data_IF_844060653980
#
_entry.id   IF_844060653980
#
_cell.length_a   1.000
_cell.length_b   1.000
_cell.length_c   1.000
_cell.angle_alpha   90.00
_cell.angle_beta   90.00
_cell.angle_gamma   90.00
#
_symmetry.space_group_name_H-M   'P 1'
#
loop_
_entity.id
_entity.type
_entity.pdbx_description
1 polymer ?
#
# COMPACT_ATOMS: atom_id res chain seq x y z
N UNK A 1 -3.82 -22.31 -7.72
CA UNK A 1 -4.00 -21.15 -8.15
C UNK A 1 -5.83 -20.94 -7.74
N UNK A 2 -6.72 -19.90 -7.31
CA UNK A 2 -7.97 -20.04 -7.09
C UNK A 2 -8.78 -20.10 -8.40
N UNK A 3 -9.27 -21.23 -9.20
CA UNK A 3 -9.77 -21.21 -10.85
C UNK A 3 -11.40 -21.16 -10.94
N UNK A 4 -11.92 -21.75 -10.00
CA UNK A 4 -13.26 -22.33 -9.71
C UNK A 4 -13.91 -21.58 -8.62
N UNK A 5 -14.19 -20.52 -8.59
CA UNK A 5 -15.40 -20.46 -7.62
C UNK A 5 -16.83 -20.68 -8.06
N UNK A 6 -17.77 -20.76 -7.47
CA UNK A 6 -19.54 -21.14 -7.46
C UNK A 6 -20.32 -20.07 -7.88
N UNK A 7 -21.07 -20.32 -8.96
CA UNK A 7 -21.79 -19.44 -9.10
C UNK A 7 -22.75 -18.50 -8.17
N UNK A 8 -22.97 -17.35 -8.54
CA UNK A 8 -23.61 -16.64 -7.23
C UNK A 8 -23.03 -16.70 -5.69
N UNK A 9 -21.92 -16.77 -5.81
CA UNK A 9 -21.12 -16.66 -4.01
C UNK A 9 -20.16 -15.43 -4.63
N UNK A 10 -20.15 -15.22 -2.92
CA UNK A 10 -18.97 -13.96 -3.06
C UNK A 10 -17.69 -14.74 -1.65
N UNK A 11 -16.43 -14.00 -2.43
CA UNK A 11 -15.78 -14.31 -1.49
C UNK A 11 -15.04 -12.79 -1.11
N UNK A 12 -14.72 -12.78 0.31
CA UNK A 12 -13.68 -11.64 0.09
C UNK A 12 -12.46 -11.56 0.81
N UNK A 13 -11.22 -10.83 -0.29
CA UNK A 13 -10.04 -11.18 -0.69
C UNK A 13 -9.41 -10.28 0.64
N UNK A 14 -8.42 -10.90 0.83
CA UNK A 14 -7.60 -9.69 1.89
C UNK A 14 -6.59 -10.68 2.33
N UNK A 15 -5.04 -9.93 2.87
CA UNK A 15 -3.83 -10.19 3.18
C UNK A 15 -3.29 -10.17 4.40
N UNK A 16 -4.87 -10.01 5.49
CA UNK A 16 -4.58 -9.75 6.77
C UNK A 16 -3.44 -9.12 6.95
N UNK A 17 -3.52 -7.33 6.36
CA UNK A 17 -2.55 -6.75 6.66
C UNK A 17 -3.07 -5.01 7.14
N UNK A 18 -3.75 -5.71 8.43
CA UNK A 18 -4.10 -4.35 8.95
C UNK A 18 -3.09 -3.60 9.53
N UNK A 19 -3.11 -2.38 9.38
CA UNK A 19 -1.85 -1.13 9.81
C UNK A 19 -2.86 0.03 9.94
N UNK A 20 -2.18 0.90 10.56
CA UNK A 20 -3.17 2.43 10.74
C UNK A 20 -2.40 2.75 9.75
N UNK A 21 -3.18 4.33 9.13
CA UNK A 21 -2.10 5.37 8.00
C UNK A 21 -1.00 5.19 8.63
N UNK A 22 -0.80 6.09 9.10
CA UNK A 22 0.57 6.54 10.37
C UNK A 22 1.66 5.67 10.06
N UNK A 23 1.19 4.22 10.47
CA UNK A 23 2.13 2.82 9.89
C UNK A 23 2.33 2.50 9.09
N UNK A 24 1.75 3.19 7.73
CA UNK A 24 2.07 2.66 6.51
C UNK A 24 2.79 3.77 6.03
N UNK A 25 2.78 5.24 6.14
CA UNK A 25 3.19 6.23 5.91
C UNK A 25 4.96 5.96 6.52
N UNK A 26 5.10 5.60 7.72
CA UNK A 26 6.40 5.31 8.64
C UNK A 26 7.13 4.01 7.87
N UNK A 27 6.46 2.77 7.40
CA UNK A 27 7.02 1.96 6.36
C UNK A 27 7.87 2.97 5.08
N UNK A 28 6.88 3.48 4.39
CA UNK A 28 7.61 4.35 3.62
C UNK A 28 8.70 5.06 3.52
N UNK A 29 8.40 5.73 4.67
CA UNK A 29 9.96 6.37 5.29
C UNK A 29 10.74 5.64 5.25
N UNK A 30 10.65 4.52 6.24
CA UNK A 30 12.23 3.33 6.18
C UNK A 30 12.43 2.90 4.94
N UNK A 31 11.64 2.63 3.95
CA UNK A 31 11.85 2.43 2.62
C UNK A 31 12.90 3.27 1.84
N UNK A 32 12.19 4.27 2.29
CA UNK A 32 12.83 5.29 1.52
C UNK A 32 14.17 5.76 1.86
N UNK A 33 13.68 5.86 2.82
CA UNK A 33 15.45 6.02 3.91
C UNK A 33 16.44 5.46 3.38
N UNK A 34 15.89 3.23 3.01
CA UNK A 34 17.64 2.63 2.69
C UNK A 34 17.52 2.82 1.36
N UNK A 35 16.35 3.08 0.26
CA UNK A 35 16.63 3.53 -0.95
C UNK A 35 17.26 4.63 -1.45
N UNK A 36 16.94 5.62 -1.01
CA UNK A 36 17.53 6.64 -1.28
C UNK A 36 17.94 7.71 0.33
N UNK A 37 18.92 7.41 0.93
CA UNK A 37 19.14 8.06 2.21
C UNK A 37 19.11 9.89 2.24
N UNK A 38 19.45 10.41 0.96
CA UNK A 38 19.53 12.00 1.15
C UNK A 38 18.03 12.60 1.40
N UNK A 39 18.42 13.20 2.85
CA UNK A 39 16.66 14.11 3.30
C UNK A 39 16.81 13.22 4.15
N UNK A 40 17.28 12.02 4.77
CA UNK A 40 16.62 10.82 6.37
C UNK A 40 16.85 11.56 6.90
N UNK A 41 16.16 11.30 8.22
CA UNK A 41 14.85 10.36 8.19
C UNK A 41 13.82 11.06 7.45
N UNK A 42 13.29 10.81 6.71
CA UNK A 42 12.08 10.74 6.08
C UNK A 42 10.58 11.11 6.67
N UNK A 43 10.56 10.49 7.72
CA UNK A 43 9.52 10.97 8.79
C UNK A 43 10.16 12.10 9.27
N UNK A 44 10.37 12.73 9.32
CA UNK A 44 10.77 14.04 9.60
C UNK A 44 9.46 15.43 9.06
N UNK A 45 9.13 14.29 7.69
CA UNK A 45 8.13 15.12 6.77
C UNK A 45 6.89 15.11 7.06
N UNK A 46 6.45 14.05 8.16
CA UNK A 46 4.93 14.09 8.31
C UNK A 46 4.12 14.96 8.91
N UNK A 47 3.39 15.59 8.27
CA UNK A 47 2.11 16.63 9.13
C UNK A 47 0.86 16.12 9.07
N UNK A 48 0.67 16.41 10.10
CA UNK A 48 -1.44 16.39 10.55
C UNK A 48 -1.86 17.85 10.01
N UNK A 49 -2.90 16.83 9.15
CA UNK A 49 -4.24 18.06 8.44
C UNK A 49 -5.50 17.47 8.82
N UNK A 50 -6.26 18.47 8.42
CA UNK A 50 -7.65 18.23 8.60
C UNK A 50 -8.05 16.87 8.23
N UNK A 51 -8.61 16.07 9.47
CA UNK A 51 -9.35 14.51 8.73
C UNK A 51 -10.64 15.31 8.33
N UNK A 52 -10.73 14.25 7.50
CA UNK A 52 -11.92 13.75 5.98
C UNK A 52 -13.27 13.79 7.22
N UNK A 53 -14.30 14.65 6.83
CA UNK A 53 -15.78 14.59 7.37
C UNK A 53 -15.99 13.23 6.89
N UNK A 54 -16.53 12.68 8.14
CA UNK A 54 -17.31 11.12 7.72
C UNK A 54 -16.13 9.85 7.46
N UNK A 55 -14.81 10.09 8.08
CA UNK A 55 -13.49 9.06 8.24
C UNK A 55 -14.11 7.70 8.66
N UNK A 56 -14.51 6.82 7.63
CA UNK A 56 -14.34 5.30 8.36
C UNK A 56 -12.67 4.93 9.02
N UNK A 57 -12.53 4.63 10.25
CA UNK A 57 -11.78 4.59 11.02
C UNK A 57 -10.58 2.93 10.70
N UNK A 58 -12.00 1.75 10.38
CA UNK A 58 -11.03 0.66 10.18
C UNK A 58 -11.74 -0.54 9.22
N UNK A 59 -10.77 -0.66 8.47
CA UNK A 59 -11.23 -1.45 7.55
C UNK A 59 -10.76 -3.09 7.80
N UNK A 60 -11.64 -3.85 7.65
CA UNK A 60 -10.59 -5.53 8.29
C UNK A 60 -11.95 -6.28 7.31
N UNK A 61 -11.04 -7.30 6.69
CA UNK A 61 -11.53 -8.68 6.04
C UNK A 61 -11.02 -9.70 6.29
N UNK A 62 -11.89 -10.81 6.48
CA UNK A 62 -11.84 -12.05 7.01
C UNK A 62 -12.33 -12.85 5.13
N UNK A 63 -10.78 -13.29 5.11
CA UNK A 63 -10.51 -13.80 3.72
C UNK A 63 -11.01 -15.45 4.37
N UNK A 64 -11.14 -15.78 5.10
CA UNK A 64 -11.48 -17.32 5.55
C UNK A 64 -12.29 -18.24 4.36
N UNK A 65 -13.21 -17.36 4.24
CA UNK A 65 -13.55 -18.58 2.59
C UNK A 65 -12.96 -18.79 1.72
N UNK A 66 -12.28 -18.00 0.74
CA UNK A 66 -11.72 -17.89 -0.45
C UNK A 66 -10.29 -19.00 0.04
N UNK A 67 -9.88 -18.58 1.10
CA UNK A 67 -8.93 -19.66 1.61
C UNK A 67 -9.32 -21.24 1.51
N UNK A 68 -10.15 -21.24 2.16
CA UNK A 68 -10.86 -22.66 2.43
C UNK A 68 -11.46 -23.76 0.90
N UNK A 69 -11.82 -22.24 0.78
CA UNK A 69 -12.54 -22.93 -0.66
C UNK A 69 -12.08 -23.32 -1.72
N UNK A 70 -10.97 -22.03 -2.33
CA UNK A 70 -10.33 -21.63 -3.00
C UNK A 70 -8.60 -21.85 -3.10
N UNK A 71 -8.21 -22.24 -1.92
CA UNK A 71 -6.76 -22.23 -2.19
C UNK A 71 -6.55 -20.94 -1.83
N UNK A 72 -7.47 -20.23 -1.76
CA UNK A 72 -6.26 -18.33 -1.91
C UNK A 72 -5.61 -18.61 -1.13
N UNK A 73 -4.36 -17.62 -1.07
CA UNK A 73 -3.41 -17.14 -0.09
C UNK A 73 -2.48 -15.57 -0.82
N UNK A 74 -2.54 -14.83 -0.25
CA UNK A 74 -1.43 -13.62 -0.36
C UNK A 74 -0.24 -14.18 -0.41
N UNK A 75 0.41 -14.13 -0.93
CA UNK A 75 2.02 -14.36 -1.84
C UNK A 75 3.35 -13.48 -1.00
N UNK A 76 2.99 -12.22 -0.49
CA UNK A 76 3.39 -11.12 -0.56
C UNK A 76 2.24 -10.61 1.04
N UNK A 77 3.95 -10.21 2.25
CA UNK A 77 3.39 -9.40 3.25
C UNK A 77 2.97 -8.04 2.73
N UNK A 78 2.77 -7.57 4.01
CA UNK A 78 2.67 -5.72 3.41
C UNK A 78 3.93 -5.37 3.49
N UNK A 79 4.71 -5.38 4.34
CA UNK A 79 6.00 -4.71 3.81
C UNK A 79 6.67 -4.82 3.25
N UNK A 80 7.09 -6.34 2.79
CA UNK A 80 7.33 -6.63 1.46
C UNK A 80 6.78 -6.24 -0.12
N UNK A 81 5.61 -6.38 -0.07
CA UNK A 81 4.84 -5.37 -1.30
C UNK A 81 5.10 -3.77 -1.45
N UNK A 82 5.16 -3.47 0.03
CA UNK A 82 5.61 -1.38 0.27
C UNK A 82 6.81 -1.35 -0.36
N UNK A 83 7.70 -2.40 0.09
CA UNK A 83 9.58 -1.75 -0.12
C UNK A 83 8.95 -1.91 -1.76
N UNK A 84 8.93 -2.71 -1.99
CA UNK A 84 8.68 -2.94 -3.89
C UNK A 84 8.06 -2.05 -4.48
N UNK A 85 6.78 -1.96 -4.27
CA UNK A 85 6.18 -0.61 -4.70
C UNK A 85 6.77 0.91 -4.45
N UNK A 86 7.76 1.11 -3.36
CA UNK A 86 8.84 1.97 -3.54
C UNK A 86 9.51 2.04 -4.52
N UNK A 87 10.45 0.98 -4.81
CA UNK A 87 11.70 0.87 -5.82
C UNK A 87 10.47 0.82 -6.99
N UNK A 88 9.62 0.83 -7.40
CA UNK A 88 9.06 1.00 -8.18
C UNK A 88 8.68 2.09 -8.71
N UNK A 89 8.64 3.09 -7.95
CA UNK A 89 8.01 4.78 -8.20
C UNK A 89 9.84 5.40 -8.19
N UNK A 90 10.17 4.56 -8.10
CA UNK A 90 11.75 5.59 -7.75
C UNK A 90 12.39 5.15 -9.28
N UNK A 91 12.31 3.82 -9.79
CA UNK A 91 12.73 3.19 -10.83
C UNK A 91 11.68 3.77 -11.87
N UNK A 92 10.64 3.55 -11.72
CA UNK A 92 9.40 4.23 -13.40
C UNK A 92 9.14 5.62 -12.75
N UNK A 93 9.89 6.85 -12.39
CA UNK A 93 9.40 7.93 -12.28
C UNK A 93 8.94 8.72 -13.81
N UNK A 94 9.16 8.35 -14.81
CA UNK A 94 8.70 8.99 -15.94
C UNK A 94 7.21 8.76 -16.37
N UNK A 95 6.80 7.46 -15.83
CA UNK A 95 4.92 6.75 -15.85
C UNK A 95 4.39 8.07 -14.95
N UNK A 96 4.70 8.30 -13.95
CA UNK A 96 4.22 9.17 -12.85
C UNK A 96 3.94 10.61 -13.74
N UNK A 97 5.12 11.24 -14.48
CA UNK A 97 5.25 12.42 -15.22
C UNK A 97 4.30 12.53 -16.04
N UNK A 98 3.86 11.08 -16.91
CA UNK A 98 2.71 11.24 -17.93
C UNK A 98 1.71 11.98 -17.22
N UNK A 99 1.08 12.35 -15.92
CA UNK A 99 -0.33 12.74 -15.40
C UNK A 99 0.32 14.19 -15.16
N UNK A 100 -0.60 14.95 -15.82
CA UNK A 100 -0.48 16.30 -16.00
C UNK A 100 -0.66 16.87 -14.28
N UNK A 101 -1.49 16.33 -13.72
CA UNK A 101 -1.89 17.37 -12.58
C UNK A 101 -0.90 16.81 -11.20
N UNK A 102 0.05 15.66 -12.08
CA UNK A 102 1.39 15.44 -11.00
C UNK A 102 1.97 16.71 -10.89
N UNK A 103 2.05 17.61 -10.03
CA UNK A 103 3.23 18.79 -10.57
C UNK A 103 4.22 17.89 -9.03
N UNK A 104 5.55 17.72 -10.05
CA UNK A 104 6.70 17.37 -9.54
C UNK A 104 8.41 17.91 -9.61
N UNK A 105 7.71 20.00 -9.61
CA UNK A 105 8.45 20.57 -9.72
C UNK A 105 8.97 21.18 -8.53
N UNK A 106 8.78 20.27 -7.33
CA UNK A 106 9.38 20.59 -6.02
C UNK A 106 10.11 19.37 -5.45
N UNK A 107 10.29 18.49 -6.33
CA UNK A 107 11.44 17.45 -6.06
C UNK A 107 13.17 17.70 -6.43
N UNK A 108 13.55 18.64 -6.84
CA UNK A 108 14.66 18.80 -8.15
C UNK A 108 15.40 19.15 -6.80
#
# INVERSE_FOLDING_TARGET
MACLGALGRSYCVGGYGERTNRQIVELICNSLDQAQPKGSPHTQLIRTVRDRPGHDRRYAIDPSRIQRELGWQPRHSLEMGLAETVQWYLTEHDWCRKDPSINLSGFE
#
